data_IF_827376758883
#
_entry.id   IF_827376758883
#
_cell.length_a   1.000
_cell.length_b   1.000
_cell.length_c   1.000
_cell.angle_alpha   90.00
_cell.angle_beta   90.00
_cell.angle_gamma   90.00
#
_symmetry.space_group_name_H-M   'P 1'
#
loop_
_entity.id
_entity.type
_entity.pdbx_description
1 polymer ?
#
# COMPACT_ATOMS: atom_id res chain seq x y z
N UNK A 1 17.25 -18.14 -35.32
CA UNK A 1 16.52 -17.36 -36.61
C UNK A 1 16.23 -18.44 -37.43
N UNK A 2 14.62 -18.92 -37.93
CA UNK A 2 14.24 -19.93 -38.71
C UNK A 2 14.74 -19.58 -39.72
N UNK A 3 15.05 -18.75 -40.54
CA UNK A 3 15.53 -18.24 -41.67
C UNK A 3 17.05 -18.86 -42.15
N UNK A 4 17.09 -18.41 -41.32
CA UNK A 4 18.89 -18.88 -41.43
C UNK A 4 19.63 -19.72 -40.48
N UNK A 5 19.03 -20.46 -39.43
CA UNK A 5 19.19 -21.47 -38.86
C UNK A 5 20.46 -20.97 -37.74
N UNK A 6 20.93 -19.81 -37.63
CA UNK A 6 21.53 -19.22 -36.61
C UNK A 6 21.05 -18.78 -35.47
N UNK A 7 22.24 -18.85 -34.35
CA UNK A 7 21.76 -18.70 -33.11
C UNK A 7 21.84 -17.43 -33.04
N UNK A 8 20.94 -16.68 -32.32
CA UNK A 8 20.78 -15.31 -31.61
C UNK A 8 20.29 -14.94 -30.86
N UNK A 9 21.02 -13.83 -30.17
CA UNK A 9 20.44 -13.30 -28.70
C UNK A 9 18.41 -12.86 -29.08
N UNK A 10 18.09 -12.71 -27.99
CA UNK A 10 16.37 -13.19 -28.22
C UNK A 10 15.96 -11.70 -27.53
N UNK A 11 15.41 -11.15 -27.76
CA UNK A 11 15.15 -9.41 -27.13
C UNK A 11 14.73 -10.09 -25.65
N UNK A 12 14.30 -10.88 -25.21
CA UNK A 12 13.69 -11.35 -23.85
C UNK A 12 15.14 -11.11 -23.02
N UNK A 13 16.52 -12.29 -23.68
CA UNK A 13 17.87 -12.23 -22.92
C UNK A 13 18.36 -10.67 -22.79
N UNK A 14 18.14 -9.78 -24.25
CA UNK A 14 18.91 -8.20 -23.90
C UNK A 14 17.95 -7.60 -23.08
N UNK A 15 16.20 -7.95 -22.59
CA UNK A 15 15.88 -7.39 -21.21
C UNK A 15 15.77 -7.95 -20.14
N UNK A 16 16.31 -9.04 -19.82
CA UNK A 16 16.72 -9.87 -18.47
C UNK A 16 17.87 -9.74 -18.63
N UNK A 17 19.40 -9.40 -19.02
CA UNK A 17 21.00 -9.88 -18.52
C UNK A 17 21.54 -8.34 -19.61
N UNK A 18 20.79 -7.74 -20.58
CA UNK A 18 21.53 -6.53 -21.20
C UNK A 18 22.27 -5.42 -20.81
N UNK A 19 23.61 -5.39 -21.17
CA UNK A 19 23.33 -3.58 -20.53
C UNK A 19 22.70 -3.19 -21.03
N UNK A 20 22.36 -1.77 -19.87
CA UNK A 20 21.82 -0.52 -20.37
C UNK A 20 21.77 0.68 -21.65
N UNK A 21 22.99 0.53 -22.45
CA UNK A 21 23.10 0.95 -23.12
C UNK A 21 22.68 -0.31 -24.66
N UNK A 22 22.87 -1.22 -24.45
CA UNK A 22 22.61 -2.57 -25.44
C UNK A 22 20.68 -2.29 -25.24
N UNK A 23 20.19 -2.26 -24.41
CA UNK A 23 18.95 -2.35 -23.72
C UNK A 23 18.41 -0.62 -24.93
N UNK A 24 18.63 0.29 -24.68
CA UNK A 24 18.54 1.25 -24.82
C UNK A 24 18.50 1.26 -26.51
N UNK A 25 19.75 0.96 -27.26
CA UNK A 25 19.62 1.19 -28.39
C UNK A 25 18.89 0.15 -29.11
N UNK A 26 17.97 -0.77 -28.16
CA UNK A 26 16.91 -1.79 -29.47
C UNK A 26 15.73 -1.11 -28.76
N UNK A 27 15.00 -0.95 -27.30
CA UNK A 27 14.26 -0.27 -27.03
C UNK A 27 14.35 0.92 -26.00
N UNK A 28 14.96 2.19 -27.10
CA UNK A 28 14.96 3.41 -26.23
C UNK A 28 13.80 3.93 -25.39
N UNK A 29 12.25 3.43 -25.37
CA UNK A 29 11.49 3.17 -25.12
C UNK A 29 11.67 2.36 -23.28
N UNK A 30 11.93 1.66 -23.43
CA UNK A 30 12.36 1.09 -21.99
C UNK A 30 12.57 1.81 -20.92
N UNK A 31 11.62 2.13 -19.97
CA UNK A 31 12.18 2.75 -18.53
C UNK A 31 10.58 2.36 -17.95
N UNK A 32 10.89 2.33 -16.62
CA UNK A 32 9.81 2.61 -15.41
C UNK A 32 9.89 2.95 -15.00
N UNK A 33 8.81 3.84 -14.15
CA UNK A 33 9.11 4.67 -13.16
C UNK A 33 8.75 5.07 -11.79
N UNK A 34 9.63 4.64 -10.69
CA UNK A 34 8.90 4.38 -9.56
C UNK A 34 9.27 5.96 -8.97
N UNK A 35 7.76 6.41 -8.56
CA UNK A 35 7.67 7.58 -7.66
C UNK A 35 6.60 7.55 -6.15
N UNK A 36 7.54 8.11 -5.62
CA UNK A 36 6.80 8.29 -4.51
C UNK A 36 6.52 9.80 -3.93
N UNK A 37 4.90 10.23 -3.81
CA UNK A 37 4.16 11.61 -3.25
C UNK A 37 2.92 11.19 -2.39
N UNK A 38 3.57 11.91 -1.23
CA UNK A 38 2.60 12.13 -0.11
C UNK A 38 2.50 13.67 -0.24
N UNK A 39 3.44 14.59 0.29
CA UNK A 39 3.60 15.82 0.22
C UNK A 39 3.46 16.68 -0.84
N UNK A 40 4.27 16.32 -1.75
CA UNK A 40 4.49 16.82 -2.89
C UNK A 40 3.54 16.28 -4.44
N UNK A 41 2.55 16.82 -4.07
CA UNK A 41 1.05 15.94 -5.28
C UNK A 41 1.44 16.43 -6.66
N UNK A 42 2.29 17.29 -7.00
CA UNK A 42 2.08 18.17 -8.40
C UNK A 42 3.81 17.66 -9.03
N UNK A 43 4.19 17.12 -8.37
CA UNK A 43 5.96 16.64 -8.62
C UNK A 43 5.93 14.95 -8.42
N UNK A 44 6.80 14.84 -7.03
CA UNK A 44 6.82 13.95 -6.15
C UNK A 44 8.13 14.48 -5.44
N UNK A 45 8.25 13.25 -4.48
CA UNK A 45 8.87 13.35 -3.30
C UNK A 45 10.37 12.87 -3.09
N UNK A 46 10.15 11.81 -4.08
CA UNK A 46 10.97 10.93 -4.65
C UNK A 46 10.88 10.33 -6.11
N UNK A 47 12.02 9.92 -6.46
CA UNK A 47 11.77 9.14 -7.51
C UNK A 47 12.88 8.54 -8.59
N UNK A 48 12.41 7.46 -8.88
CA UNK A 48 13.73 6.45 -9.31
C UNK A 48 13.63 6.28 -10.51
N UNK A 49 14.49 6.54 -11.68
CA UNK A 49 14.14 6.25 -13.03
C UNK A 49 15.10 4.61 -13.81
N UNK A 50 14.48 3.78 -13.93
CA UNK A 50 14.82 2.83 -14.27
C UNK A 50 15.23 2.29 -15.24
N UNK A 51 16.08 2.43 -16.28
CA UNK A 51 15.72 2.11 -17.70
C UNK A 51 17.13 0.98 -18.13
N UNK A 52 17.17 -0.35 -16.88
CA UNK A 52 18.81 -1.67 -16.70
C UNK A 52 17.80 -2.61 -17.28
N UNK A 53 18.11 -3.82 -16.62
CA UNK A 53 17.51 -5.13 -16.79
C UNK A 53 16.43 -5.34 -16.25
N UNK A 54 15.73 -6.16 -16.37
CA UNK A 54 14.82 -7.31 -15.41
C UNK A 54 15.13 -7.22 -14.57
N UNK A 55 15.91 -7.83 -14.22
CA UNK A 55 16.58 -8.40 -12.94
C UNK A 55 16.51 -7.21 -11.60
N UNK A 56 17.85 -6.12 -12.51
CA UNK A 56 18.47 -5.45 -11.32
C UNK A 56 16.91 -4.34 -11.67
N UNK A 57 15.90 -4.24 -12.50
CA UNK A 57 14.31 -3.07 -12.35
C UNK A 57 13.97 -3.85 -10.97
N UNK A 58 13.88 -5.65 -10.87
CA UNK A 58 13.09 -5.80 -9.80
C UNK A 58 13.68 -5.65 -8.75
N UNK A 59 14.83 -5.31 -8.40
CA UNK A 59 15.72 -5.21 -7.08
C UNK A 59 15.79 -3.72 -6.91
N UNK A 60 15.77 -2.49 -7.73
CA UNK A 60 15.36 -1.64 -7.49
C UNK A 60 13.70 -1.09 -7.00
N UNK A 61 12.97 -1.54 -7.64
CA UNK A 61 11.44 -1.23 -7.31
C UNK A 61 11.62 -1.81 -5.89
N UNK A 62 11.51 -3.17 -5.64
CA UNK A 62 11.46 -3.56 -4.61
C UNK A 62 12.53 -3.02 -3.79
N UNK A 63 13.62 -2.51 -3.48
CA UNK A 63 14.05 -1.55 -2.72
C UNK A 63 13.67 -0.26 -2.39
N UNK A 64 12.71 0.74 -4.01
CA UNK A 64 11.78 1.92 -3.39
C UNK A 64 10.61 1.63 -2.89
N UNK A 65 10.33 0.41 -3.21
CA UNK A 65 8.51 0.04 -2.06
C UNK A 65 9.50 -0.34 -1.06
N UNK A 66 10.67 -1.11 -0.36
CA UNK A 66 10.84 -0.74 1.12
C UNK A 66 11.45 0.39 1.58
N UNK A 67 11.88 1.38 0.69
CA UNK A 67 11.97 2.57 1.41
C UNK A 67 11.21 3.40 1.53
N UNK A 68 9.98 3.28 1.14
CA UNK A 68 8.67 4.34 1.03
C UNK A 68 7.18 3.56 2.09
N UNK A 69 7.56 2.39 2.03
CA UNK A 69 6.47 1.12 2.97
C UNK A 69 6.93 1.01 4.42
N UNK A 70 6.50 1.04 5.32
CA UNK A 70 6.55 -0.11 6.61
C UNK A 70 6.49 -1.17 6.58
N UNK A 71 7.20 -2.09 7.10
CA UNK A 71 7.24 -3.31 7.65
C UNK A 71 6.53 -3.20 9.02
N UNK A 72 5.02 -3.77 8.88
CA UNK A 72 3.91 -3.72 10.16
C UNK A 72 3.99 -5.47 9.98
N UNK A 73 4.04 -4.87 11.56
CA UNK A 73 3.64 -6.18 12.48
C UNK A 73 2.35 -7.35 12.24
N UNK A 74 2.55 -8.08 11.12
CA UNK A 74 1.63 -8.75 11.01
C UNK A 74 1.53 -10.53 11.24
N UNK A 75 0.39 -11.00 11.63
CA UNK A 75 0.44 -12.32 11.60
C UNK A 75 -0.54 -13.17 10.79
N UNK A 76 -0.18 -14.11 10.10
CA UNK A 76 -0.78 -15.35 9.52
C UNK A 76 -0.78 -16.44 10.34
N UNK A 77 -2.41 -16.57 11.08
CA UNK A 77 -2.67 -17.39 11.83
C UNK A 77 -1.74 -16.95 12.82
N UNK A 78 -0.77 -17.92 12.73
CA UNK A 78 0.07 -17.82 15.00
C UNK A 78 1.75 -17.58 13.68
N UNK A 79 2.13 -17.04 12.90
CA UNK A 79 3.41 -17.27 11.94
C UNK A 79 3.21 -15.91 11.85
N UNK A 80 4.59 -14.92 12.15
CA UNK A 80 4.82 -13.45 11.59
C UNK A 80 4.99 -13.84 10.00
N UNK A 81 4.22 -12.25 9.50
CA UNK A 81 4.85 -12.58 7.96
C UNK A 81 5.45 -11.57 7.27
N UNK A 82 5.53 -11.20 6.33
CA UNK A 82 6.32 -9.78 5.35
C UNK A 82 5.06 -9.33 4.70
N UNK A 83 4.29 -9.06 4.95
CA UNK A 83 3.17 -8.65 3.64
C UNK A 83 3.86 -8.13 2.47
N UNK A 84 4.27 -7.05 3.67
CA UNK A 84 4.94 -5.45 2.40
C UNK A 84 5.78 -6.41 0.96
N UNK A 85 6.79 -7.25 1.88
CA UNK A 85 7.74 -7.63 0.75
C UNK A 85 6.84 -8.62 0.04
N UNK A 86 5.72 -9.39 0.31
CA UNK A 86 5.26 -10.56 -0.69
C UNK A 86 4.35 -9.68 -1.80
N UNK A 87 3.58 -8.67 -0.94
CA UNK A 87 2.88 -8.23 -2.28
C UNK A 87 3.56 -7.39 -3.34
N UNK A 88 5.05 -6.67 -2.74
CA UNK A 88 5.65 -5.75 -3.44
C UNK A 88 6.18 -6.86 -4.74
N UNK A 89 6.86 -8.35 -3.78
CA UNK A 89 7.03 -8.87 -5.03
C UNK A 89 6.16 -9.48 -6.28
N UNK A 90 4.74 -9.76 -5.97
CA UNK A 90 3.81 -10.43 -6.54
C UNK A 90 3.39 -8.74 -8.12
N UNK A 91 3.15 -7.74 -7.33
CA UNK A 91 2.86 -6.53 -8.22
C UNK A 91 3.82 -6.68 -9.26
N UNK A 92 5.61 -6.53 -8.43
CA UNK A 92 6.72 -5.80 -9.14
C UNK A 92 6.75 -7.04 -10.28
N UNK A 93 7.26 -8.33 -10.01
CA UNK A 93 7.12 -9.87 -11.05
C UNK A 93 6.11 -9.34 -12.18
N UNK A 94 5.04 -9.18 -11.47
CA UNK A 94 3.69 -9.37 -12.67
C UNK A 94 3.88 -8.02 -13.69
N UNK A 95 4.07 -7.00 -13.24
CA UNK A 95 4.73 -5.90 -13.83
C UNK A 95 5.83 -5.92 -14.90
N UNK A 96 7.01 -6.89 -14.54
CA UNK A 96 7.95 -6.60 -15.56
C UNK A 96 7.78 -8.17 -16.39
N UNK A 97 6.89 -9.01 -15.92
CA UNK A 97 6.43 -10.04 -16.92
C UNK A 97 5.78 -10.09 -18.07
N UNK A 98 4.67 -9.26 -17.25
CA UNK A 98 3.57 -9.36 -18.33
C UNK A 98 3.45 -7.74 -19.69
N UNK A 99 4.36 -6.97 -19.21
CA UNK A 99 4.52 -5.74 -19.92
C UNK A 99 4.53 -6.15 -21.14
N UNK A 100 3.94 -4.77 -22.08
CA UNK A 100 4.17 -5.11 -23.43
C UNK A 100 5.08 -4.14 -23.55
N UNK A 101 6.63 -4.53 -23.73
CA UNK A 101 8.14 -3.71 -24.67
C UNK A 101 7.60 -3.01 -25.62
N UNK A 102 7.09 -3.49 -26.63
CA UNK A 102 6.73 -3.12 -28.09
C UNK A 102 5.80 -1.32 -27.64
N UNK A 103 5.20 -0.94 -26.68
CA UNK A 103 4.90 0.23 -26.59
C UNK A 103 5.98 1.24 -25.80
N UNK A 104 5.51 2.35 -26.55
CA UNK A 104 6.16 3.36 -25.96
C UNK A 104 5.80 4.06 -24.61
N UNK A 105 4.96 3.76 -23.73
CA UNK A 105 3.96 3.79 -22.46
C UNK A 105 5.05 3.14 -21.49
N UNK A 106 5.45 3.94 -20.45
CA UNK A 106 6.19 3.82 -19.77
C UNK A 106 5.44 3.35 -18.40
N UNK A 107 6.34 2.06 -17.67
CA UNK A 107 5.72 1.54 -16.85
C UNK A 107 5.77 2.56 -15.17
N UNK A 108 4.71 2.57 -14.45
CA UNK A 108 5.07 3.03 -13.13
C UNK A 108 4.26 2.12 -12.21
N UNK A 109 5.16 2.60 -10.61
CA UNK A 109 5.18 2.40 -9.61
C UNK A 109 4.62 3.63 -8.88
N UNK A 110 3.57 3.81 -8.44
CA UNK A 110 3.40 5.01 -7.93
C UNK A 110 3.08 5.10 -6.48
N UNK A 111 3.70 5.24 -5.45
CA UNK A 111 3.67 5.18 -3.63
C UNK A 111 2.71 6.09 -3.09
N UNK A 112 1.43 6.61 -3.03
CA UNK A 112 0.86 8.01 -2.53
C UNK A 112 0.06 7.40 -0.57
N UNK A 113 -0.11 8.47 -0.26
CA UNK A 113 -0.75 8.26 1.07
C UNK A 113 -1.89 7.06 1.63
N UNK A 114 -2.45 6.66 0.24
CA UNK A 114 -3.73 5.92 0.17
C UNK A 114 -3.28 4.53 -0.80
N UNK A 115 -2.43 4.49 -1.45
CA UNK A 115 -2.34 3.49 -2.20
C UNK A 115 -0.93 3.41 -2.98
N UNK A 116 -0.44 2.02 -2.71
CA UNK A 116 0.25 2.16 -4.43
C UNK A 116 -0.55 1.20 -6.05
N UNK A 117 -0.29 2.45 -6.45
CA UNK A 117 -0.47 2.15 -8.17
C UNK A 117 0.42 1.73 -9.18
N UNK A 118 0.37 0.78 -9.41
CA UNK A 118 1.05 0.05 -10.90
C UNK A 118 0.21 0.54 -12.11
N UNK A 119 1.12 0.69 -13.08
CA UNK A 119 0.70 1.02 -14.45
C UNK A 119 1.68 0.47 -15.35
N UNK A 120 1.26 -0.11 -16.69
CA UNK A 120 2.21 -0.89 -17.42
C UNK A 120 1.22 -0.69 -18.68
N UNK A 121 1.59 -1.05 -19.66
CA UNK A 121 1.13 -1.04 -21.22
C UNK A 121 0.96 -2.66 -21.55
N UNK A 122 -0.17 -2.97 -21.73
CA UNK A 122 -0.62 -4.24 -21.93
C UNK A 122 -1.45 -4.92 -23.25
N UNK A 123 -0.99 -6.25 -23.82
CA UNK A 123 -1.64 -6.71 -24.83
C UNK A 123 -2.77 -7.71 -23.98
N UNK A 124 -4.16 -6.64 -24.00
CA UNK A 124 -5.23 -7.23 -23.28
C UNK A 124 -5.58 -8.18 -23.87
N UNK A 125 -6.50 -9.23 -22.98
CA UNK A 125 -7.06 -10.42 -23.54
C UNK A 125 -8.55 -10.38 -23.13
N UNK A 126 -8.78 -9.27 -22.24
CA UNK A 126 -10.33 -9.00 -22.38
C UNK A 126 -9.93 -7.66 -21.57
N UNK A 127 -11.84 -6.82 -21.65
CA UNK A 127 -11.33 -5.18 -20.28
C UNK A 127 -12.15 -5.13 -19.09
N UNK A 128 -11.42 -4.93 -18.15
CA UNK A 128 -12.69 -4.63 -17.17
C UNK A 128 -11.94 -4.85 -15.81
N UNK A 129 -12.20 -5.29 -14.85
CA UNK A 129 -11.80 -5.98 -13.75
C UNK A 129 -11.58 -7.27 -13.50
N UNK A 130 -10.68 -7.35 -13.39
CA UNK A 130 -9.97 -8.91 -13.49
C UNK A 130 -11.25 -9.73 -11.74
N UNK A 131 -11.71 -10.94 -12.47
CA UNK A 131 -12.20 -11.86 -10.92
C UNK A 131 -11.28 -12.69 -10.95
N UNK A 132 -10.95 -13.05 -9.49
CA UNK A 132 -10.36 -14.05 -9.14
C UNK A 132 -10.20 -15.31 -9.23
N UNK A 133 -11.99 -15.79 -9.31
CA UNK A 133 -12.75 -16.77 -9.20
C UNK A 133 -12.63 -17.30 -11.20
N UNK A 134 -12.75 -16.57 -11.78
CA UNK A 134 -12.71 -16.57 -12.86
C UNK A 134 -11.75 -16.34 -14.20
N UNK A 135 -10.52 -15.86 -13.50
CA UNK A 135 -8.72 -15.36 -13.70
C UNK A 135 -8.56 -16.57 -14.13
N UNK A 136 -7.99 -16.61 -15.87
CA UNK A 136 -7.40 -17.77 -16.20
C UNK A 136 -5.82 -16.71 -16.49
N UNK A 137 -4.37 -17.65 -15.43
CA UNK A 137 -3.04 -17.47 -16.35
C UNK A 137 -3.07 -17.04 -17.73
N UNK A 138 -2.55 -15.78 -18.18
CA UNK A 138 -2.11 -16.23 -18.89
C UNK A 138 -0.62 -15.67 -19.34
N UNK A 139 0.10 -16.08 -19.77
CA UNK A 139 1.99 -15.18 -19.71
C UNK A 139 2.11 -14.78 -21.42
N UNK A 140 2.28 -13.30 -21.02
CA UNK A 140 2.53 -12.24 -21.80
C UNK A 140 3.71 -12.97 -22.12
N UNK A 141 4.77 -12.60 -21.60
CA UNK A 141 6.26 -13.07 -22.18
C UNK A 141 6.58 -14.17 -21.58
N UNK A 142 5.90 -15.40 -21.78
CA UNK A 142 6.64 -16.56 -21.51
C UNK A 142 8.17 -16.85 -20.95
N UNK A 143 8.94 -16.63 -21.84
CA UNK A 143 10.65 -16.39 -21.69
C UNK A 143 10.80 -15.88 -20.58
N UNK A 144 10.37 -14.50 -20.48
CA UNK A 144 10.64 -13.89 -19.08
C UNK A 144 10.27 -14.33 -17.77
N UNK A 145 8.94 -14.67 -18.00
CA UNK A 145 7.97 -15.84 -16.84
C UNK A 145 8.75 -16.58 -16.23
N UNK A 146 9.57 -17.80 -17.24
CA UNK A 146 10.26 -18.59 -17.00
C UNK A 146 11.07 -18.80 -16.43
N UNK A 147 12.24 -17.71 -16.83
CA UNK A 147 13.14 -17.02 -15.93
C UNK A 147 12.86 -16.73 -14.41
N UNK A 148 11.97 -16.12 -14.84
CA UNK A 148 11.43 -15.44 -13.04
C UNK A 148 11.29 -16.02 -11.81
N UNK A 149 10.35 -17.25 -13.04
CA UNK A 149 9.73 -18.21 -12.13
C UNK A 149 11.19 -19.57 -11.28
N UNK A 150 12.37 -19.72 -12.32
CA UNK A 150 13.31 -20.12 -12.17
C UNK A 150 14.33 -19.76 -10.92
N UNK A 151 14.44 -18.47 -11.21
CA UNK A 151 15.13 -17.63 -10.08
C UNK A 151 14.29 -17.41 -8.83
N UNK A 152 13.36 -17.55 -8.85
CA UNK A 152 12.72 -17.48 -7.92
C UNK A 152 11.45 -16.10 -7.46
N UNK A 153 11.51 -14.89 -8.29
CA UNK A 153 11.52 -13.74 -8.64
C UNK A 153 9.71 -13.69 -8.44
N UNK A 154 8.81 -15.00 -9.28
CA UNK A 154 7.86 -14.85 -9.17
C UNK A 154 7.44 -16.52 -9.28
N UNK A 155 5.66 -16.93 -8.38
CA UNK A 155 5.75 -17.74 -8.30
C UNK A 155 5.40 -18.57 -9.47
N UNK A 156 4.30 -20.15 -8.70
CA UNK A 156 3.44 -21.12 -10.24
C UNK A 156 2.28 -20.16 -10.46
N UNK A 157 1.72 -20.33 -11.61
CA UNK A 157 0.87 -19.81 -12.13
C UNK A 157 -0.84 -19.97 -11.49
N UNK A 158 -1.30 -18.62 -10.75
CA UNK A 158 -2.47 -18.52 -10.38
C UNK A 158 -2.69 -18.43 -8.81
N UNK A 159 -1.21 -18.73 -8.51
CA UNK A 159 -1.05 -18.87 -6.72
C UNK A 159 -0.66 -16.75 -6.92
N UNK A 160 -0.14 -15.96 -7.47
CA UNK A 160 0.33 -14.53 -7.62
C UNK A 160 -0.90 -13.37 -6.77
N UNK A 161 -2.23 -13.70 -7.62
CA UNK A 161 -3.52 -12.75 -7.39
C UNK A 161 -3.77 -13.11 -5.99
N UNK A 162 -3.93 -14.46 -5.87
CA UNK A 162 -4.45 -15.20 -4.51
C UNK A 162 -3.58 -14.26 -3.02
N UNK A 163 -2.54 -14.61 -3.53
CA UNK A 163 -1.25 -13.65 -2.51
C UNK A 163 -1.23 -12.26 -2.16
N UNK A 164 -1.79 -11.62 -3.40
CA UNK A 164 -1.61 -10.35 -3.47
C UNK A 164 -2.96 -9.84 -2.98
N UNK A 165 -4.20 -10.53 -2.93
CA UNK A 165 -5.45 -10.33 -2.07
C UNK A 165 -5.21 -10.65 -0.20
N UNK A 166 -4.48 -11.79 -0.13
CA UNK A 166 -4.70 -12.17 1.21
C UNK A 166 -3.56 -11.42 1.61
N UNK A 167 -2.48 -11.04 1.25
CA UNK A 167 -1.36 -10.16 2.30
C UNK A 167 -2.31 -8.53 1.98
N UNK A 168 -2.45 -8.05 1.07
CA UNK A 168 -3.30 -6.81 1.16
C UNK A 168 -4.03 -6.17 2.08
N UNK A 169 -4.90 -7.71 2.11
CA UNK A 169 -6.45 -7.66 3.76
C UNK A 169 -5.50 -7.57 4.92
N UNK A 170 -4.06 -8.43 4.93
CA UNK A 170 -3.38 -8.34 6.31
C UNK A 170 -2.90 -7.37 6.36
N UNK A 171 -2.63 -6.60 5.44
CA UNK A 171 -1.72 -5.63 5.51
C UNK A 171 -2.33 -3.82 5.65
N UNK A 172 -3.08 -3.73 4.73
CA UNK A 172 -4.44 -2.48 4.63
C UNK A 172 -5.55 -2.98 5.34
N UNK A 173 -6.24 -3.79 5.10
CA UNK A 173 -7.60 -4.22 5.58
C UNK A 173 -8.59 -3.70 4.59
N UNK A 174 -7.57 -3.34 3.61
CA UNK A 174 -8.50 -3.37 1.77
C UNK A 174 -8.19 -4.14 0.90
N UNK A 175 -8.50 -4.19 -0.43
CA UNK A 175 -8.62 -5.25 -1.42
C UNK A 175 -8.33 -4.65 -2.58
N UNK A 176 -7.43 -5.50 -3.17
CA UNK A 176 -6.93 -4.70 -4.52
C UNK A 176 -7.73 -5.22 -5.71
N UNK A 177 -7.27 -3.80 -6.73
CA UNK A 177 -8.27 -4.03 -7.72
C UNK A 177 -6.98 -4.02 -9.14
N UNK A 178 -7.58 -5.36 -9.73
CA UNK A 178 -6.81 -5.51 -11.15
C UNK A 178 -7.43 -5.33 -12.00
N UNK A 179 -7.22 -4.40 -12.68
CA UNK A 179 -8.38 -3.60 -14.24
C UNK A 179 -7.44 -3.88 -15.42
N UNK A 180 -8.11 -4.89 -16.23
CA UNK A 180 -7.14 -5.09 -17.60
C UNK A 180 -7.67 -4.09 -18.54
N UNK A 181 -7.03 -3.50 -19.34
CA UNK A 181 -7.33 -2.87 -20.88
C UNK A 181 -5.89 -2.61 -21.51
N UNK A 182 -5.71 -1.53 -22.39
CA UNK A 182 -4.31 -1.11 -23.10
C UNK A 182 -3.81 -0.98 -22.09
N UNK A 183 -3.29 -0.17 -20.90
CA UNK A 183 -3.03 0.16 -20.05
C UNK A 183 -3.23 -1.20 -18.96
N UNK A 184 -2.86 -1.99 -18.42
CA UNK A 184 -2.75 -2.88 -17.36
C UNK A 184 -2.88 -2.02 -15.89
N UNK A 185 -3.74 -1.92 -14.68
CA UNK A 185 -3.55 -0.94 -13.43
C UNK A 185 -3.31 -2.22 -12.41
N UNK A 186 -2.76 -2.29 -10.97
CA UNK A 186 -3.17 -3.01 -10.03
C UNK A 186 -2.69 -1.19 -9.27
N UNK A 187 -4.26 -1.45 -8.33
CA UNK A 187 -4.42 -0.91 -7.24
C UNK A 187 -4.07 -1.66 -5.95
N UNK A 188 -2.80 -0.99 -5.17
CA UNK A 188 -3.03 -1.78 -3.74
C UNK A 188 -3.43 -0.73 -2.48
N UNK A 189 -4.58 -1.00 -1.52
CA UNK A 189 -4.85 0.38 -0.70
C UNK A 189 -4.18 0.22 0.00
N UNK A 190 -3.31 1.62 0.90
CA UNK A 190 -2.73 1.35 2.10
C UNK A 190 -3.22 2.12 2.86
N UNK A 191 -3.22 2.03 4.24
CA UNK A 191 -3.99 2.25 5.84
C UNK A 191 -2.83 3.44 5.81
N UNK A 192 -3.55 4.45 6.61
CA UNK A 192 -2.28 5.40 7.10
C UNK A 192 -0.93 5.37 7.36
N UNK A 193 -0.89 4.51 8.74
CA UNK A 193 -0.09 3.54 9.13
C UNK A 193 1.01 2.70 8.38
N UNK A 194 0.46 2.67 6.78
CA UNK A 194 1.08 1.81 6.36
C UNK A 194 2.26 2.62 5.25
N UNK A 195 1.97 3.74 4.72
CA UNK A 195 2.58 4.69 4.23
C UNK A 195 3.54 5.74 5.04
N UNK A 196 3.19 5.78 6.59
CA UNK A 196 4.25 6.74 7.20
C UNK A 196 5.67 6.01 7.17
N UNK A 197 6.58 6.20 6.50
CA UNK A 197 7.94 6.37 7.03
C UNK A 197 8.50 7.42 7.75
N UNK A 198 8.70 6.93 8.94
CA UNK A 198 9.21 8.11 10.00
C UNK A 198 10.47 8.59 9.35
N UNK A 199 10.78 9.61 8.60
CA UNK A 199 12.41 10.33 8.63
C UNK A 199 11.99 11.82 9.36
N UNK A 200 13.12 11.20 11.05
CA UNK A 200 13.27 12.63 11.26
C UNK A 200 12.66 12.28 12.96
N UNK A 201 12.44 11.38 13.21
CA UNK A 201 12.67 12.19 14.38
C UNK A 201 11.59 12.45 15.86
N UNK A 202 10.54 11.53 15.83
CA UNK A 202 9.50 11.36 16.54
C UNK A 202 9.39 10.22 16.95
N UNK A 203 9.10 9.79 18.20
CA UNK A 203 8.58 8.35 18.71
C UNK A 203 7.16 8.50 18.16
N UNK A 204 6.89 7.45 17.70
CA UNK A 204 5.65 6.78 17.57
C UNK A 204 4.98 6.13 18.61
N UNK A 205 4.18 7.62 19.31
CA UNK A 205 2.83 6.50 20.08
C UNK A 205 1.69 6.47 19.49
N UNK A 206 1.40 5.73 18.72
CA UNK A 206 -0.21 6.06 17.97
C UNK A 206 -0.10 4.13 18.42
N UNK A 207 -1.53 4.34 19.26
CA UNK A 207 -2.36 3.32 19.49
C UNK A 207 -3.54 2.80 18.31
N UNK A 208 -3.95 1.69 17.99
CA UNK A 208 -5.05 1.88 16.47
C UNK A 208 -6.42 2.64 17.47
N UNK A 209 -6.41 3.80 16.78
CA UNK A 209 -7.72 4.60 16.35
C UNK A 209 -9.08 3.87 15.37
N UNK A 210 -9.64 3.37 15.52
CA UNK A 210 -10.81 2.50 14.71
C UNK A 210 -12.31 3.28 15.43
N UNK A 211 -12.14 4.56 15.08
CA UNK A 211 -13.53 5.37 15.91
C UNK A 211 -14.16 6.35 15.14
N UNK A 212 -15.40 6.00 14.62
CA UNK A 212 -15.90 6.84 13.96
C UNK A 212 -15.20 8.62 14.00
N UNK A 213 -14.86 9.41 12.96
CA UNK A 213 -14.34 10.63 13.09
C UNK A 213 -15.10 12.10 13.48
N UNK A 214 -15.74 11.56 14.35
CA UNK A 214 -16.09 12.79 15.29
C UNK A 214 -15.20 13.60 15.54
N UNK A 215 -15.36 15.02 14.98
CA UNK A 215 -14.92 16.74 15.25
C UNK A 215 -14.18 16.42 16.99
N UNK A 216 -12.94 17.00 17.47
CA UNK A 216 -12.56 16.94 18.77
C UNK A 216 -14.02 18.00 19.20
N UNK A 217 -14.38 18.66 17.96
CA UNK A 217 -15.25 19.56 19.19
C UNK A 217 -16.56 18.86 19.11
N UNK A 218 -17.35 18.17 18.38
CA UNK A 218 -17.94 17.60 18.25
C UNK A 218 -18.21 16.21 19.67
N UNK A 219 -17.02 15.91 20.22
CA UNK A 219 -16.80 15.04 21.30
C UNK A 219 -17.07 15.91 22.67
N UNK A 220 -16.25 17.07 22.39
CA UNK A 220 -16.23 18.17 23.18
C UNK A 220 -17.87 18.30 23.82
N UNK A 221 -18.65 19.07 22.70
CA UNK A 221 -19.82 19.16 22.64
C UNK A 221 -21.17 17.74 23.60
N UNK A 222 -20.42 16.73 23.27
CA UNK A 222 -21.41 15.55 23.93
C UNK A 222 -21.27 15.22 25.11
N UNK A 223 -19.70 15.55 25.28
CA UNK A 223 -19.35 15.49 27.01
C UNK A 223 -19.88 16.60 27.80
N UNK A 224 -20.13 17.84 27.21
CA UNK A 224 -20.77 18.52 27.98
C UNK A 224 -21.92 18.34 28.36
N UNK A 225 -22.60 17.95 27.03
CA UNK A 225 -23.92 17.17 27.59
C UNK A 225 -24.35 16.33 28.45
N UNK A 226 -23.63 15.04 28.20
CA UNK A 226 -23.80 14.17 29.20
C UNK A 226 -23.42 14.95 30.50
N UNK A 227 -22.44 15.95 31.03
CA UNK A 227 -22.53 16.37 32.45
C UNK A 227 -23.84 17.27 32.65
N UNK A 228 -24.24 17.72 31.55
CA UNK A 228 -25.31 18.84 32.07
C UNK A 228 -26.12 18.12 32.33
N UNK A 229 -26.80 16.85 32.12
CA UNK A 229 -27.70 15.75 31.69
C UNK A 229 -27.61 14.77 32.88
N UNK A 230 -26.50 14.77 33.47
CA UNK A 230 -26.45 13.79 34.71
C UNK A 230 -24.88 14.35 34.92
N UNK A 231 -24.85 15.31 36.16
CA UNK A 231 -23.81 16.00 37.06
C UNK A 231 -23.11 14.64 37.80
N UNK A 232 -23.26 13.39 37.68
CA UNK A 232 -22.81 12.22 38.39
C UNK A 232 -22.07 11.52 37.90
N UNK A 233 -22.36 11.30 36.47
CA UNK A 233 -21.98 10.79 35.03
C UNK A 233 -20.34 10.10 34.96
N UNK A 234 -19.76 9.13 34.64
CA UNK A 234 -18.61 8.56 35.13
C UNK A 234 -18.05 8.72 34.13
N UNK A 235 -16.98 8.80 33.81
CA UNK A 235 -15.63 8.39 32.34
C UNK A 235 -16.20 7.18 31.63
N UNK A 236 -16.56 6.33 32.19
CA UNK A 236 -16.91 4.51 32.13
C UNK A 236 -18.15 5.24 31.29
N UNK A 237 -19.06 5.31 31.18
CA UNK A 237 -20.39 5.61 30.69
C UNK A 237 -20.06 6.70 29.63
N UNK A 238 -19.39 7.64 29.61
CA UNK A 238 -19.50 8.94 28.69
C UNK A 238 -18.50 8.10 27.62
N UNK A 239 -17.75 7.01 28.12
CA UNK A 239 -16.43 6.17 27.10
C UNK A 239 -17.16 5.08 26.43
N UNK A 240 -18.12 4.62 26.91
CA UNK A 240 -18.84 3.48 25.90
C UNK A 240 -20.49 4.38 25.20
N UNK A 241 -20.53 4.98 25.42
CA UNK A 241 -21.31 6.28 24.54
C UNK A 241 -20.92 6.53 23.56
N UNK A 242 -19.72 6.95 23.31
CA UNK A 242 -18.58 7.68 22.69
C UNK A 242 -17.60 6.94 21.83
N UNK A 243 -17.42 5.25 21.84
CA UNK A 243 -16.45 4.42 21.79
C UNK A 243 -15.31 4.92 21.86
N UNK A 244 -14.99 5.49 22.85
CA UNK A 244 -13.49 6.02 23.33
C UNK A 244 -13.36 5.00 24.95
N UNK A 245 -11.98 5.22 24.90
CA UNK A 245 -11.79 4.67 26.08
C UNK A 245 -11.72 6.13 27.42
N UNK A 246 -11.91 5.03 28.96
CA UNK A 246 -11.90 6.24 30.02
C UNK A 246 -10.62 7.23 29.68
N UNK A 247 -9.43 7.01 29.66
CA UNK A 247 -8.37 7.92 29.43
C UNK A 247 -8.41 9.24 28.33
N UNK A 248 -8.84 8.33 27.31
CA UNK A 248 -9.24 9.42 26.09
C UNK A 248 -10.57 9.94 26.77
N UNK A 249 -11.41 9.75 27.30
CA UNK A 249 -12.31 11.01 28.30
C UNK A 249 -11.88 12.14 29.38
N UNK A 250 -10.85 11.03 29.85
CA UNK A 250 -9.96 11.83 31.00
C UNK A 250 -9.52 12.94 30.71
N UNK A 251 -8.95 12.69 28.97
CA UNK A 251 -7.81 14.07 28.70
C UNK A 251 -8.58 15.17 28.36
N UNK A 252 -9.95 14.24 27.71
CA UNK A 252 -10.17 15.97 27.00
C UNK A 252 -11.30 16.83 28.00
N UNK A 253 -12.10 15.98 29.05
CA UNK A 253 -12.93 16.60 30.07
C UNK A 253 -11.79 17.44 30.92
N UNK A 254 -10.36 17.05 31.02
CA UNK A 254 -9.42 17.92 31.36
C UNK A 254 -9.03 19.02 30.52
N UNK A 255 -9.70 19.36 29.87
CA UNK A 255 -9.16 20.60 28.67
C UNK A 255 -10.39 21.27 28.47
N UNK A 256 -11.30 20.86 29.01
CA UNK A 256 -12.40 22.04 28.59
C UNK A 256 -12.25 22.64 30.52
N UNK A 257 -12.25 23.79 29.75
CA UNK A 257 -11.75 25.23 30.60
C UNK A 257 -12.83 25.15 32.20
N UNK A 258 -14.11 24.83 31.43
CA UNK A 258 -14.88 25.16 32.34
C UNK A 258 -15.49 24.08 33.26
N UNK A 259 -14.90 22.77 33.33
CA UNK A 259 -15.40 21.92 33.88
C UNK A 259 -14.41 21.12 35.18
N UNK A 260 -15.44 21.05 36.30
CA UNK A 260 -14.60 21.01 37.63
C UNK A 260 -15.52 19.95 38.18
N UNK A 261 -14.65 19.42 39.00
CA UNK A 261 -15.20 18.01 39.80
C UNK A 261 -15.17 18.15 41.13
N UNK A 262 -16.53 18.66 41.84
CA UNK A 262 -16.63 18.80 42.86
C UNK A 262 -17.17 17.93 44.08
N UNK A 263 -16.43 17.60 45.15
CA UNK A 263 -16.47 16.47 45.79
C UNK A 263 -15.42 15.44 46.00
N UNK A 264 -15.34 14.48 47.04
CA UNK A 264 -14.77 12.98 46.91
C UNK A 264 -14.84 11.83 46.37
N UNK A 265 -14.53 11.14 45.56
CA UNK A 265 -15.16 9.55 45.29
C UNK A 265 -16.32 9.61 44.94
N UNK A 266 -17.25 8.36 45.23
CA UNK A 266 -18.30 8.57 45.06
C UNK A 266 -19.49 9.28 45.62
N UNK A 267 -19.07 10.34 46.28
CA UNK A 267 -20.06 11.89 46.87
C UNK A 267 -19.82 12.98 45.62
N UNK A 268 -19.03 13.05 45.13
CA UNK A 268 -18.48 14.39 43.94
C UNK A 268 -19.56 14.03 43.18
N UNK A 269 -19.19 15.47 42.14
CA UNK A 269 -20.16 15.61 40.94
C UNK A 269 -19.47 16.73 39.85
N UNK A 270 -19.75 16.79 38.73
CA UNK A 270 -19.47 17.81 37.65
C UNK A 270 -20.19 18.78 37.56
N UNK A 271 -19.57 20.12 37.73
CA UNK A 271 -20.20 21.12 37.48
C UNK A 271 -19.46 22.06 36.70
N UNK A 272 -20.50 22.57 35.62
CA UNK A 272 -19.78 23.24 34.93
C UNK A 272 -19.89 25.06 34.89
N UNK A 273 -19.12 25.95 35.51
CA UNK A 273 -19.18 27.17 34.83
C UNK A 273 -19.57 27.55 33.76
N UNK A 274 -19.94 28.98 33.93
CA UNK A 274 -20.47 29.46 32.80
C UNK A 274 -19.43 30.45 32.67
#
# INVERSE_FOLDING_TARGET
DPDTNKEGITLASILLFGKDNTIMSILPQHKTDAIFRIENLDRYDDRDVIITNLIDSYNRLLAFGQKHLNDLFILDGIYRVNARDLILREIISNTLAHRDYSSGYPAKMIIDSEKILIENSNLAHGIGILDIEKFEPFPKNPPISKVFREIGLADELGSGMRNTYKYTKLYSGGEPVFEEGNIFKTFIPLKRVASQKVGRGTVPQDVPQDVPQQSRDEIISIIIQEVKNNKKVTRKEIAQKLGLTEKTIGRYMKNIDNLKFIGRGRHGYWEIDD
#
